data_IF_029664940906
#
_entry.id   IF_029664940906
#
_cell.length_a   1.000
_cell.length_b   1.000
_cell.length_c   1.000
_cell.angle_alpha   90.00
_cell.angle_beta   90.00
_cell.angle_gamma   90.00
#
_symmetry.space_group_name_H-M   'P 1'
#
loop_
_entity.id
_entity.type
_entity.pdbx_description
1 polymer ?
#
# COMPACT_ATOMS: atom_id res chain seq x y z
N UNK A 1 -11.03 7.13 15.83
CA UNK A 1 -9.36 7.02 15.53
C UNK A 1 -9.58 7.27 14.41
N UNK A 2 -8.18 7.02 13.59
CA UNK A 2 -8.08 6.97 12.69
C UNK A 2 -7.52 5.97 11.82
N UNK A 3 -7.96 5.65 11.09
CA UNK A 3 -8.09 4.31 10.18
C UNK A 3 -6.85 4.38 8.78
N UNK A 4 -5.98 3.47 8.97
CA UNK A 4 -5.70 2.31 7.89
C UNK A 4 -5.55 1.49 7.72
N UNK A 5 -6.20 1.46 5.92
CA UNK A 5 -6.82 0.13 5.53
C UNK A 5 -5.39 -0.09 4.14
N UNK A 6 -5.53 -1.48 4.02
CA UNK A 6 -4.55 -2.50 3.25
C UNK A 6 -4.96 -3.37 2.32
N UNK A 7 -4.72 -3.40 1.80
CA UNK A 7 -5.46 -4.46 0.60
C UNK A 7 -4.37 -5.58 0.64
N UNK A 8 -5.02 -7.07 1.08
CA UNK A 8 -3.91 -8.32 1.19
C UNK A 8 -3.48 -8.88 -0.03
N UNK A 9 -3.87 -8.21 -1.01
CA UNK A 9 -3.30 -8.74 -2.33
C UNK A 9 -2.29 -7.62 -3.09
N UNK A 10 -2.10 -6.60 -2.35
CA UNK A 10 -1.06 -5.45 -2.83
C UNK A 10 -0.14 -5.52 -2.15
N UNK A 11 1.26 -5.27 -3.06
CA UNK A 11 2.64 -5.64 -2.46
C UNK A 11 3.41 -3.79 -3.16
N UNK A 12 4.01 -3.64 -1.85
CA UNK A 12 4.76 -2.34 -2.49
C UNK A 12 6.11 -2.15 -2.07
N UNK A 13 6.69 -1.77 -3.02
CA UNK A 13 8.13 -2.04 -2.82
C UNK A 13 8.84 -0.57 -3.20
N UNK A 14 10.03 0.35 -2.38
CA UNK A 14 10.34 1.71 -2.97
C UNK A 14 11.35 1.92 -1.97
N UNK A 15 12.38 2.93 -2.09
CA UNK A 15 12.65 3.76 -1.35
C UNK A 15 12.14 4.76 -0.91
N UNK A 16 12.28 5.04 0.72
CA UNK A 16 11.42 5.79 1.15
C UNK A 16 9.78 5.61 1.35
N UNK A 17 9.11 4.91 0.71
CA UNK A 17 8.17 4.15 1.31
C UNK A 17 7.68 4.85 2.85
N UNK A 18 8.37 4.13 4.18
CA UNK A 18 7.88 4.45 5.52
C UNK A 18 8.11 5.83 5.50
N UNK A 19 8.55 6.75 5.14
CA UNK A 19 8.66 8.27 5.26
C UNK A 19 7.07 8.95 4.38
N UNK A 20 6.81 8.54 3.79
CA UNK A 20 5.27 8.53 3.02
C UNK A 20 4.37 8.10 3.79
N UNK A 21 4.58 6.99 4.02
CA UNK A 21 3.25 6.25 4.84
C UNK A 21 3.08 7.19 6.62
N UNK A 22 4.63 7.37 7.02
CA UNK A 22 4.18 8.22 8.05
C UNK A 22 3.35 9.77 8.44
N UNK A 23 4.12 10.47 6.73
CA UNK A 23 3.51 11.42 6.39
C UNK A 23 1.76 10.99 6.56
N UNK A 24 1.36 10.32 5.91
CA UNK A 24 -0.11 10.18 5.65
C UNK A 24 -0.48 9.65 6.87
N UNK A 25 0.00 8.90 7.86
CA UNK A 25 -0.67 8.47 9.21
C UNK A 25 -0.22 10.00 10.36
N UNK A 26 0.14 11.05 9.95
CA UNK A 26 0.35 12.02 10.93
C UNK A 26 -0.82 12.92 10.57
N UNK A 27 -1.52 13.31 9.30
CA UNK A 27 -2.51 13.44 9.06
C UNK A 27 -3.78 13.78 9.91
N UNK A 28 -4.09 14.53 10.45
CA UNK A 28 -5.61 14.39 11.59
C UNK A 28 -6.64 14.60 10.64
N UNK A 29 -6.76 14.81 9.81
CA UNK A 29 -8.35 15.02 9.58
C UNK A 29 -8.37 14.90 7.77
N UNK A 30 -9.42 14.26 7.63
CA UNK A 30 -9.34 14.03 5.21
C UNK A 30 -8.64 12.72 5.37
N UNK A 31 -8.59 12.20 4.04
CA UNK A 31 -8.22 11.09 3.59
C UNK A 31 -6.71 11.13 2.59
N UNK A 32 -6.14 10.49 2.69
CA UNK A 32 -5.17 10.23 1.91
C UNK A 32 -5.12 8.89 1.20
N UNK A 33 -4.71 9.11 -0.12
CA UNK A 33 -4.54 7.94 -0.85
C UNK A 33 -3.35 7.99 -1.66
N UNK A 34 -2.94 6.93 -2.73
CA UNK A 34 -1.85 6.75 -3.45
C UNK A 34 -2.09 6.37 -4.66
N UNK A 35 -1.39 7.25 -5.25
CA UNK A 35 -1.70 7.12 -6.91
C UNK A 35 -0.28 6.70 -7.64
N UNK A 36 -0.22 5.70 -8.16
CA UNK A 36 0.71 5.14 -9.03
C UNK A 36 0.56 5.07 -10.96
N UNK A 37 1.31 5.15 -11.39
CA UNK A 37 1.09 5.39 -12.90
C UNK A 37 1.09 4.14 -13.61
N UNK A 38 0.00 3.62 -14.05
CA UNK A 38 0.43 2.45 -14.75
C UNK A 38 0.10 2.39 -16.52
N UNK A 39 -0.49 1.37 -17.18
CA UNK A 39 0.06 1.23 -18.71
C UNK A 39 -1.91 0.87 -18.91
N UNK A 40 -2.47 0.07 -18.16
CA UNK A 40 -4.09 -0.17 -17.68
C UNK A 40 -4.83 0.47 -16.88
N UNK A 41 -5.21 2.00 -17.14
CA UNK A 41 -6.11 2.26 -15.72
C UNK A 41 -7.40 1.72 -15.81
N UNK A 42 -7.52 1.49 -16.64
CA UNK A 42 -9.25 1.01 -16.57
C UNK A 42 -9.42 0.06 -15.70
N UNK A 43 -8.66 -0.91 -14.92
CA UNK A 43 -9.00 -1.98 -14.20
C UNK A 43 -8.48 -1.61 -13.26
N UNK A 44 -8.77 -0.07 -12.66
CA UNK A 44 -8.65 0.42 -11.12
C UNK A 44 -9.22 1.80 -11.10
N UNK A 45 -9.78 2.14 -9.95
CA UNK A 45 -10.00 3.54 -9.26
C UNK A 45 -9.07 4.41 -9.91
N UNK A 46 -9.24 5.49 -10.97
CA UNK A 46 -8.44 6.44 -11.41
C UNK A 46 -8.41 7.46 -10.95
N UNK A 47 -7.56 8.11 -10.33
CA UNK A 47 -7.22 9.55 -10.08
C UNK A 47 -6.97 10.79 -11.35
N UNK A 48 -7.89 11.60 -11.69
CA UNK A 48 -7.51 12.56 -12.28
C UNK A 48 -6.79 14.02 -11.82
N UNK A 49 -6.08 14.49 -12.41
CA UNK A 49 -5.51 15.97 -11.63
C UNK A 49 -5.56 17.32 -12.53
N UNK A 50 -5.39 18.14 -11.93
CA UNK A 50 -5.15 19.63 -12.36
C UNK A 50 -4.06 19.73 -12.85
N UNK A 51 -3.65 20.96 -13.63
CA UNK A 51 -2.18 21.20 -13.93
C UNK A 51 -1.51 21.71 -12.35
N UNK A 52 -2.01 21.77 -11.43
CA UNK A 52 -1.00 21.69 -10.45
C UNK A 52 -1.17 20.50 -9.19
N UNK A 53 -1.23 19.45 -9.64
CA UNK A 53 -1.55 18.35 -9.38
C UNK A 53 -2.23 17.90 -8.19
N UNK A 54 -3.25 18.60 -8.29
CA UNK A 54 -4.56 18.45 -7.52
C UNK A 54 -5.89 17.46 -7.98
N UNK A 55 -6.50 16.64 -7.34
CA UNK A 55 -7.21 15.54 -7.14
C UNK A 55 -8.23 16.20 -7.81
N UNK A 56 -8.83 16.41 -9.15
CA UNK A 56 -10.01 16.52 -9.77
C UNK A 56 -11.04 15.89 -9.39
N UNK A 57 -10.86 14.37 -9.93
CA UNK A 57 -12.01 13.41 -10.26
C UNK A 57 -11.17 12.19 -9.58
N UNK A 58 -12.42 11.29 -9.06
CA UNK A 58 -11.59 10.03 -9.38
C UNK A 58 -12.94 9.04 -9.60
N UNK A 59 -12.83 7.93 -10.09
CA UNK A 59 -13.73 6.90 -11.03
C UNK A 59 -13.18 5.38 -10.89
N UNK A 60 -13.96 4.69 -10.28
CA UNK A 60 -14.02 3.47 -10.29
C UNK A 60 -13.99 2.75 -12.00
N UNK A 61 -12.91 1.75 -11.95
CA UNK A 61 -12.98 1.40 -13.33
C UNK A 61 -13.52 1.95 -14.61
N UNK A 62 -13.03 3.44 -15.28
CA UNK A 62 -13.40 4.09 -15.99
C UNK A 62 -13.57 3.25 -17.35
N UNK A 63 -14.99 3.47 -18.17
CA UNK A 63 -14.39 2.70 -19.47
C UNK A 63 -13.33 3.44 -20.56
N UNK A 64 -13.32 4.88 -20.39
CA UNK A 64 -12.55 6.23 -20.63
C UNK A 64 -11.83 6.87 -19.95
N UNK A 65 -10.87 5.95 -19.33
CA UNK A 65 -9.78 6.48 -18.24
C UNK A 65 -8.96 8.36 -18.36
N UNK A 66 -9.40 8.75 -17.75
CA UNK A 66 -9.04 10.29 -17.87
C UNK A 66 -7.51 10.99 -17.56
N UNK A 67 -6.77 9.52 -16.74
CA UNK A 67 -5.70 9.54 -16.70
C UNK A 67 -5.08 8.23 -16.33
N UNK A 68 -3.67 8.34 -16.25
CA UNK A 68 -2.97 6.72 -16.25
C UNK A 68 -2.53 6.72 -14.57
N UNK A 69 -3.02 7.47 -13.56
CA UNK A 69 -2.91 7.12 -12.17
C UNK A 69 -3.92 6.39 -11.33
N UNK A 70 -3.80 4.85 -11.34
CA UNK A 70 -4.85 4.64 -10.67
C UNK A 70 -4.07 4.36 -9.16
N UNK A 71 -5.52 4.26 -8.26
CA UNK A 71 -5.63 4.50 -7.20
C UNK A 71 -4.74 3.36 -5.96
N UNK A 72 -4.17 3.35 -5.74
CA UNK A 72 -3.65 1.77 -5.12
C UNK A 72 -4.57 1.14 -3.86
N UNK A 73 -4.20 -0.17 -3.24
CA UNK A 73 -4.80 -0.37 -2.16
C UNK A 73 -4.36 -0.46 -0.87
N UNK A 74 -4.05 1.04 -0.71
CA UNK A 74 -3.82 1.59 0.41
C UNK A 74 -4.18 3.00 0.99
N UNK A 75 -4.70 2.99 2.29
CA UNK A 75 -5.85 3.97 2.51
C UNK A 75 -5.72 4.83 3.53
N UNK A 76 -5.43 5.79 4.32
CA UNK A 76 -5.34 6.17 5.41
C UNK A 76 -6.62 7.50 5.48
N UNK A 77 -7.23 7.54 6.99
CA UNK A 77 -8.91 8.03 6.81
C UNK A 77 -8.77 8.22 8.04
N UNK A 78 -9.53 9.61 8.06
CA UNK A 78 -9.97 9.84 9.63
C UNK A 78 -11.30 9.43 10.14
N UNK A 79 -11.48 9.97 11.41
CA UNK A 79 -12.97 8.58 11.80
C UNK A 79 -14.20 8.96 10.91
N UNK A 80 -14.23 10.47 10.62
CA UNK A 80 -15.57 10.33 9.27
C UNK A 80 -15.55 9.35 8.09
N UNK A 81 -14.90 8.45 8.10
CA UNK A 81 -14.86 7.29 7.20
C UNK A 81 -15.83 6.48 7.59
N UNK A 82 -16.17 6.31 8.43
CA UNK A 82 -17.29 4.71 9.59
C UNK A 82 -18.93 5.57 9.02
N UNK A 83 -19.02 6.92 9.05
CA UNK A 83 -20.22 7.31 8.88
C UNK A 83 -20.21 7.57 7.36
N UNK A 84 -19.35 8.30 6.49
CA UNK A 84 -19.31 8.02 4.92
C UNK A 84 -19.66 6.43 4.61
N UNK A 85 -18.77 5.52 5.23
CA UNK A 85 -19.03 4.35 4.64
C UNK A 85 -20.40 3.46 5.00
N UNK A 86 -21.08 4.09 5.60
CA UNK A 86 -22.76 3.79 6.23
C UNK A 86 -23.44 4.23 4.95
N UNK A 87 -23.21 5.41 4.50
CA UNK A 87 -23.88 5.75 3.40
C UNK A 87 -23.59 5.42 1.95
N UNK A 88 -22.82 4.91 1.70
CA UNK A 88 -22.29 4.34 0.41
C UNK A 88 -23.60 3.34 -0.02
N UNK A 89 -23.74 3.21 -1.09
CA UNK A 89 -24.61 2.30 -1.99
C UNK A 89 -24.02 1.55 -2.73
N UNK A 90 -24.59 -0.39 -3.21
CA UNK A 90 -23.92 -0.68 -4.40
C UNK A 90 -24.08 -0.09 -5.67
N UNK A 91 -22.60 0.18 -6.44
CA UNK A 91 -22.38 0.32 -7.74
C UNK A 91 -23.17 -0.25 -8.71
N UNK A 92 -23.23 -0.20 -10.04
CA UNK A 92 -23.33 -1.05 -11.02
C UNK A 92 -23.37 -2.40 -10.89
N UNK A 93 -22.09 -2.91 -10.56
CA UNK A 93 -21.63 -4.14 -10.46
C UNK A 93 -22.28 -4.52 -9.01
N UNK A 94 -22.96 -3.99 -8.38
CA UNK A 94 -23.53 -4.71 -7.11
C UNK A 94 -22.78 -4.92 -5.80
N UNK A 95 -21.29 -3.69 -6.02
CA UNK A 95 -20.47 -3.56 -4.95
C UNK A 95 -20.61 -2.99 -4.11
N UNK A 96 -19.99 -2.55 -2.95
CA UNK A 96 -19.34 -1.65 -2.53
C UNK A 96 -18.23 -0.52 -3.01
N UNK A 97 -18.18 0.51 -3.35
CA UNK A 97 -16.73 0.58 -3.50
C UNK A 97 -15.87 1.48 -2.74
N UNK A 98 -14.77 1.40 -2.49
CA UNK A 98 -13.97 2.13 -1.68
C UNK A 98 -13.85 3.38 -2.78
N UNK A 99 -13.66 3.61 -4.15
CA UNK A 99 -13.56 4.87 -4.50
C UNK A 99 -14.94 5.73 -4.46
N UNK A 100 -15.69 5.20 -4.09
CA UNK A 100 -17.25 5.93 -3.32
C UNK A 100 -16.86 6.71 -2.02
N UNK A 101 -16.05 6.01 -1.05
CA UNK A 101 -16.02 6.72 0.00
C UNK A 101 -14.51 7.82 -0.78
N UNK A 102 -14.18 7.12 -1.30
CA UNK A 102 -12.44 8.63 -1.57
C UNK A 102 -13.49 9.74 -2.39
N UNK A 103 -14.41 9.47 -3.42
CA UNK A 103 -15.41 10.46 -4.03
C UNK A 103 -15.89 11.23 -2.70
N UNK A 104 -16.21 11.07 -1.85
CA UNK A 104 -16.69 11.67 -0.42
C UNK A 104 -16.02 12.53 -0.09
N UNK A 105 -14.85 12.13 0.26
CA UNK A 105 -13.64 12.72 0.56
C UNK A 105 -13.07 14.21 -0.18
N UNK A 106 -13.35 13.52 -1.78
CA UNK A 106 -12.84 15.08 -2.63
C UNK A 106 -13.74 15.59 -2.78
N UNK A 107 -15.01 15.30 -2.52
CA UNK A 107 -16.09 16.25 -2.93
C UNK A 107 -16.19 17.55 -1.43
N UNK A 108 -15.77 16.96 -0.15
CA UNK A 108 -15.28 17.57 1.20
C UNK A 108 -14.38 18.29 0.88
N UNK A 109 -13.38 18.48 -0.17
CA UNK A 109 -12.31 19.13 -0.25
C UNK A 109 -11.15 18.52 0.74
N UNK A 110 -11.13 16.99 1.23
CA UNK A 110 -10.42 16.53 2.29
C UNK A 110 -10.08 15.30 1.80
N UNK A 111 -9.67 15.35 0.52
CA UNK A 111 -8.91 14.58 -0.13
C UNK A 111 -7.02 14.70 -0.57
N UNK A 112 -6.64 14.01 -0.26
CA UNK A 112 -5.16 14.18 -0.64
C UNK A 112 -4.12 12.89 -1.58
N UNK A 113 -3.76 13.31 -2.40
CA UNK A 113 -3.18 11.99 -3.13
C UNK A 113 -1.99 12.19 -3.31
N UNK A 114 -0.68 10.82 -2.88
CA UNK A 114 0.38 10.92 -2.67
C UNK A 114 0.80 10.02 -3.87
N UNK A 115 1.41 10.78 -4.30
CA UNK A 115 2.05 10.19 -6.13
C UNK A 115 3.16 9.36 -5.59
N UNK A 116 3.17 8.36 -5.98
CA UNK A 116 4.30 7.46 -5.96
C UNK A 116 4.70 7.41 -7.22
N UNK A 117 6.41 7.83 -7.45
CA UNK A 117 7.20 8.53 -8.48
C UNK A 117 7.86 7.17 -9.04
N UNK A 118 9.11 7.45 -10.00
CA UNK A 118 9.46 6.69 -10.05
C UNK A 118 10.80 6.04 -8.73
N UNK A 119 11.04 4.66 -8.82
CA UNK A 119 11.62 3.86 -7.45
C UNK A 119 10.61 2.87 -7.00
N UNK A 120 9.39 3.26 -6.73
CA UNK A 120 8.21 2.29 -6.78
C UNK A 120 8.07 1.21 -7.37
N UNK A 121 7.45 0.33 -6.82
CA UNK A 121 6.90 -0.79 -7.22
C UNK A 121 5.95 -1.05 -6.58
N UNK A 122 4.51 -0.87 -7.32
CA UNK A 122 3.11 -1.49 -6.63
C UNK A 122 2.78 -2.67 -7.75
N UNK A 123 2.41 -3.65 -7.03
CA UNK A 123 2.09 -5.25 -7.76
C UNK A 123 0.98 -5.69 -7.22
N UNK A 124 0.05 -5.37 -8.04
CA UNK A 124 -1.87 -5.92 -7.55
C UNK A 124 -1.89 -7.42 -8.04
N UNK A 125 -1.75 -8.42 -6.93
CA UNK A 125 -1.66 -10.02 -7.27
C UNK A 125 -2.93 -10.46 -7.51
N UNK A 126 -4.15 -10.14 -8.10
CA UNK A 126 -5.55 -10.17 -8.29
C UNK A 126 -5.80 -11.03 -9.18
N UNK A 127 -4.63 -11.72 -9.74
CA UNK A 127 -4.43 -12.60 -11.06
C UNK A 127 -2.99 -13.68 -11.11
N UNK A 128 -3.75 -14.77 -11.78
CA UNK A 128 -2.34 -15.68 -11.74
C UNK A 128 -1.40 -15.50 -11.93
N UNK A 129 -1.44 -14.71 -13.06
CA UNK A 129 -0.25 -13.97 -13.71
C UNK A 129 0.36 -12.62 -13.11
N UNK A 130 -0.36 -11.73 -12.66
CA UNK A 130 -0.03 -11.01 -11.72
C UNK A 130 1.23 -11.48 -10.57
N UNK A 131 0.42 -12.61 -9.59
CA UNK A 131 1.12 -13.15 -8.63
C UNK A 131 2.34 -13.76 -9.32
N UNK A 132 2.26 -14.38 -10.36
CA UNK A 132 3.77 -14.89 -10.57
C UNK A 132 4.53 -13.54 -10.57
N UNK A 133 4.18 -12.09 -11.99
CA UNK A 133 5.04 -11.74 -11.83
C UNK A 133 5.84 -10.76 -10.30
N UNK A 134 4.71 -10.59 -9.40
CA UNK A 134 4.68 -10.44 -8.17
C UNK A 134 5.87 -11.06 -7.00
N UNK A 135 5.76 -12.66 -7.44
CA UNK A 135 7.12 -13.43 -6.90
C UNK A 135 8.12 -13.22 -7.40
N UNK A 136 8.58 -13.31 -8.87
CA UNK A 136 9.68 -13.30 -9.73
C UNK A 136 10.14 -11.68 -9.01
N UNK A 137 9.88 -10.97 -9.14
CA UNK A 137 10.31 -9.49 -8.57
C UNK A 137 10.75 -9.39 -7.36
N UNK A 138 9.89 -9.47 -6.32
CA UNK A 138 10.28 -9.86 -4.77
C UNK A 138 11.55 -10.73 -4.77
N UNK A 139 11.72 -12.54 -5.21
CA UNK A 139 12.93 -13.30 -5.39
C UNK A 139 13.93 -12.42 -5.97
N UNK A 140 13.81 -11.67 -7.02
CA UNK A 140 15.38 -10.70 -7.90
C UNK A 140 15.34 -9.92 -6.80
N UNK A 141 14.57 -9.36 -5.94
CA UNK A 141 15.03 -8.47 -5.06
C UNK A 141 15.65 -8.23 -4.03
N UNK A 142 15.41 -9.70 -3.00
CA UNK A 142 15.99 -10.45 -2.43
C UNK A 142 17.47 -11.20 -2.46
N UNK A 143 17.16 -11.81 -3.52
CA UNK A 143 18.46 -12.23 -3.84
C UNK A 143 19.44 -11.29 -4.37
N UNK A 144 19.11 -10.26 -4.57
CA UNK A 144 20.19 -9.16 -5.32
C UNK A 144 21.02 -8.13 -4.08
N UNK A 145 19.46 -8.18 -2.90
CA UNK A 145 19.93 -7.30 -1.61
C UNK A 145 20.32 -8.04 -0.95
N UNK A 146 20.34 -9.31 -0.70
CA UNK A 146 20.31 -10.29 0.64
C UNK A 146 19.25 -9.77 1.32
N UNK A 147 18.49 -9.05 1.52
CA UNK A 147 17.36 -8.50 2.28
C UNK A 147 16.06 -8.95 2.26
N UNK A 148 15.09 -9.00 3.20
CA UNK A 148 13.76 -10.12 3.00
C UNK A 148 12.85 -8.69 3.00
N UNK A 149 12.31 -8.85 1.97
CA UNK A 149 10.90 -7.91 1.83
C UNK A 149 9.79 -8.33 2.49
N UNK A 150 9.24 -7.46 3.68
CA UNK A 150 8.14 -7.20 4.72
C UNK A 150 8.08 -8.89 5.40
N UNK A 151 9.40 -8.64 6.07
CA UNK A 151 9.72 -9.23 7.02
C UNK A 151 9.34 -8.57 8.20
N UNK A 152 8.23 -9.49 9.11
CA UNK A 152 7.54 -8.56 10.38
C UNK A 152 8.69 -8.55 11.31
N UNK A 153 9.36 -9.77 11.92
CA UNK A 153 10.88 -9.78 12.62
C UNK A 153 11.62 -8.75 12.87
N UNK A 154 12.12 -8.43 11.39
CA UNK A 154 12.84 -7.67 11.18
C UNK A 154 12.75 -6.35 11.54
N UNK A 155 11.31 -6.07 10.72
CA UNK A 155 10.81 -4.42 11.43
C UNK A 155 10.43 -4.27 12.95
N UNK A 156 9.64 -5.55 13.07
CA UNK A 156 9.35 -5.62 14.79
C UNK A 156 10.82 -5.21 15.88
N UNK A 157 12.21 -5.61 15.11
CA UNK A 157 13.29 -5.41 15.93
C UNK A 157 13.74 -4.29 15.78
N UNK A 158 14.39 -3.78 14.44
CA UNK A 158 14.29 -2.49 13.85
C UNK A 158 13.83 -1.26 13.85
N UNK A 159 12.10 -1.60 14.83
CA UNK A 159 11.26 -0.06 15.20
C UNK A 159 11.86 -0.39 16.76
N UNK A 160 12.40 -1.21 17.28
CA UNK A 160 12.17 -1.93 18.84
C UNK A 160 10.92 -2.33 19.49
N UNK A 161 10.38 -2.70 19.07
CA UNK A 161 8.80 -3.73 19.17
C UNK A 161 9.27 -4.82 19.93
N UNK A 162 10.45 -5.66 19.58
CA UNK A 162 11.03 -7.04 19.82
C UNK A 162 12.70 -6.44 20.32
N UNK A 163 13.10 -7.23 21.65
CA UNK A 163 14.46 -7.25 21.59
C UNK A 163 15.31 -8.49 20.71
N UNK A 164 16.24 -8.52 21.02
CA UNK A 164 17.41 -8.90 19.92
C UNK A 164 17.06 -10.43 20.68
N UNK A 165 16.87 -10.77 21.63
CA UNK A 165 17.18 -12.06 22.11
C UNK A 165 15.08 -12.91 22.20
N UNK A 166 14.40 -11.98 21.68
CA UNK A 166 12.77 -12.41 21.09
C UNK A 166 13.45 -12.36 19.78
N UNK A 167 13.96 -11.68 19.06
CA UNK A 167 14.57 -12.11 17.29
C UNK A 167 14.81 -13.50 17.21
N UNK A 168 15.88 -13.85 17.92
CA UNK A 168 16.93 -15.09 18.38
C UNK A 168 15.68 -16.49 18.30
N UNK A 169 14.86 -15.80 19.54
CA UNK A 169 13.81 -16.55 19.57
C UNK A 169 12.90 -17.30 18.76
N UNK A 170 12.14 -16.31 18.28
CA UNK A 170 11.17 -16.43 16.93
C UNK A 170 12.40 -17.02 15.93
N UNK A 171 13.38 -16.91 15.46
CA UNK A 171 14.29 -17.73 14.11
C UNK A 171 14.57 -18.93 14.52
N UNK A 172 14.34 -19.89 16.13
CA UNK A 172 15.02 -20.88 16.46
C UNK A 172 14.11 -21.93 16.00
N UNK A 173 12.87 -21.52 15.39
CA UNK A 173 11.70 -22.82 14.88
C UNK A 173 12.07 -22.81 13.52
N UNK A 174 12.61 -21.72 12.92
CA UNK A 174 13.20 -21.27 10.89
C UNK A 174 14.31 -21.79 11.47
N UNK A 175 15.50 -22.48 12.18
CA UNK A 175 17.01 -22.41 12.04
C UNK A 175 17.29 -23.28 10.69
N UNK A 176 16.41 -24.04 10.24
CA UNK A 176 16.55 -24.74 9.37
C UNK A 176 16.30 -24.58 7.79
N UNK A 177 15.86 -23.37 7.43
CA UNK A 177 15.46 -22.78 6.34
C UNK A 177 15.83 -21.72 6.35
N UNK A 178 15.77 -20.76 4.60
CA UNK A 178 16.59 -19.26 4.40
C UNK A 178 16.01 -18.36 5.36
N UNK A 179 14.90 -18.31 5.73
CA UNK A 179 14.21 -17.16 6.70
C UNK A 179 14.41 -16.98 7.97
N UNK A 180 14.72 -18.69 8.58
CA UNK A 180 15.13 -18.31 10.08
C UNK A 180 17.00 -18.25 10.29
N UNK A 181 17.77 -19.15 8.74
CA UNK A 181 19.32 -18.18 8.65
C UNK A 181 19.38 -16.76 8.36
N UNK A 182 18.36 -16.10 7.96
CA UNK A 182 18.46 -14.57 7.83
C UNK A 182 18.33 -13.39 9.16
N UNK A 183 17.21 -14.57 10.07
CA UNK A 183 16.84 -13.38 11.10
C UNK A 183 18.00 -13.83 12.22
N UNK A 184 18.59 -14.89 12.24
CA UNK A 184 19.50 -15.53 12.93
C UNK A 184 20.97 -14.37 12.57
N UNK A 185 21.07 -14.09 11.36
CA UNK A 185 22.25 -13.07 10.66
C UNK A 185 22.32 -11.89 11.37
N UNK A 186 21.00 -11.59 10.90
CA UNK A 186 20.53 -10.13 11.34
C UNK A 186 20.58 -10.05 12.36
N UNK A 187 20.52 -10.93 13.84
CA UNK A 187 20.99 -10.83 15.07
C UNK A 187 22.41 -10.87 15.59
N UNK A 188 22.84 -11.26 14.88
CA UNK A 188 24.71 -10.97 14.95
C UNK A 188 24.96 -10.15 14.58
N UNK A 189 24.52 -9.18 13.39
CA UNK A 189 25.35 -7.90 12.93
C UNK A 189 25.51 -6.84 13.83
N UNK A 190 24.84 -6.67 14.97
CA UNK A 190 25.31 -5.23 16.31
C UNK A 190 26.21 -6.38 17.34
#
# INVERSE_FOLDING_TARGET
DSVCLILGDNIYYGGGLSKMLQRAAQKEQGATVFGYHVTDPERFGVVEFDEQMQAVSIEEKPAAPKSNYAVTGLYFYDNEVVEIAKQITPSERGELEITDVNQRYLELGKLSVEVMGRGFAWLDTGTHESLLEASTFIETIEKRQNLKVACLEEIAYRMGYISREALIELAQPLKKNQYGQYLLHLASEE
#
